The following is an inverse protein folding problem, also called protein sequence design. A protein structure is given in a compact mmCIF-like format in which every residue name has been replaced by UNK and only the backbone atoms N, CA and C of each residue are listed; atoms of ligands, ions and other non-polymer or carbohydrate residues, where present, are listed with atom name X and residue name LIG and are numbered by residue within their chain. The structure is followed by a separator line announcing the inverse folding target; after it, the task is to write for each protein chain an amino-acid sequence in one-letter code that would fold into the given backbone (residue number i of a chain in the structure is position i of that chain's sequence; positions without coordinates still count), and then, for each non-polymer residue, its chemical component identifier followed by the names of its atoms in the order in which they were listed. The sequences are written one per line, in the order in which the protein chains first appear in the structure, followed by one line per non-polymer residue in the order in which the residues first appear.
data_IF_043528579808
#
_entry.id   IF_043528579808
#
_cell.length_a   1.000
_cell.length_b   1.000
_cell.length_c   1.000
_cell.angle_alpha   90.00
_cell.angle_beta   90.00
_cell.angle_gamma   90.00
#
_symmetry.space_group_name_H-M   'P 1'
#
loop_
_entity.id
_entity.type
_entity.pdbx_description
1 polymer ?
#
# COMPACT_ATOMS: atom_id res chain seq x y z
N UNK A 1 71.76 -0.80 47.85
CA UNK A 1 70.21 -1.18 48.29
C UNK A 1 69.23 -1.37 47.13
N UNK A 2 68.81 -1.92 46.85
CA UNK A 2 67.38 -2.49 46.05
C UNK A 2 67.37 -1.67 44.41
N UNK A 3 67.10 -2.91 44.05
CA UNK A 3 66.37 -2.92 42.67
C UNK A 3 65.23 -2.68 42.48
N UNK A 4 64.13 -2.17 41.49
CA UNK A 4 62.36 -3.04 41.07
C UNK A 4 62.43 -2.35 39.54
N UNK A 5 62.60 -3.43 38.61
CA UNK A 5 61.76 -3.34 37.43
C UNK A 5 60.44 -3.19 37.75
N UNK A 6 59.43 -2.60 37.18
CA UNK A 6 58.03 -2.91 36.58
C UNK A 6 57.37 -1.75 35.71
N UNK A 7 56.85 -2.57 34.89
CA UNK A 7 55.47 -3.07 33.93
C UNK A 7 54.55 -2.50 34.09
N UNK A 8 54.45 -1.25 33.23
CA UNK A 8 52.56 -0.92 33.00
C UNK A 8 52.25 -1.11 31.48
N UNK A 9 51.94 -2.17 31.17
CA UNK A 9 50.76 -2.92 30.75
C UNK A 9 50.32 -1.69 29.82
N UNK A 10 49.96 -1.98 28.27
CA UNK A 10 49.33 -1.01 27.43
C UNK A 10 47.99 -2.12 27.13
N UNK A 11 46.82 -1.52 28.19
CA UNK A 11 45.57 -2.23 27.95
C UNK A 11 45.15 -1.57 26.34
N UNK A 12 44.94 -2.51 25.05
CA UNK A 12 44.35 -2.31 24.06
C UNK A 12 42.84 -2.04 24.46
N UNK A 13 42.10 -1.18 24.57
CA UNK A 13 40.86 -1.15 24.48
C UNK A 13 39.76 -1.50 23.14
N UNK A 14 39.48 -2.76 23.27
CA UNK A 14 38.80 -3.30 21.85
C UNK A 14 37.46 -2.92 22.15
N UNK A 15 37.14 -1.58 20.88
CA UNK A 15 35.91 -1.13 20.83
C UNK A 15 34.90 -2.08 19.84
N UNK A 16 34.53 -2.72 21.19
CA UNK A 16 32.64 -3.55 20.29
C UNK A 16 32.48 -2.54 19.93
N UNK A 17 31.74 -2.12 18.61
CA UNK A 17 30.77 -1.49 18.43
C UNK A 17 29.35 -2.25 18.38
N UNK A 18 28.75 -2.35 19.61
CA UNK A 18 27.51 -2.70 19.63
C UNK A 18 26.25 -2.53 18.44
N UNK A 19 26.80 -3.69 17.71
CA UNK A 19 25.48 -3.50 17.07
C UNK A 19 23.84 -3.87 17.65
N UNK A 20 23.48 -2.77 18.18
CA UNK A 20 21.75 -2.63 18.65
C UNK A 20 21.19 -3.67 17.57
N UNK A 21 21.02 -4.82 17.54
CA UNK A 21 20.36 -5.70 16.77
C UNK A 21 18.87 -5.43 17.42
N UNK A 22 17.86 -4.48 17.40
CA UNK A 22 16.72 -4.16 17.75
C UNK A 22 16.25 -5.43 16.86
N UNK A 23 15.87 -6.23 17.96
CA UNK A 23 15.02 -7.81 17.16
C UNK A 23 13.44 -7.05 16.35
N UNK A 24 12.77 -7.69 15.41
CA UNK A 24 12.25 -7.35 15.27
C UNK A 24 10.87 -6.87 16.34
N UNK A 25 10.31 -5.69 16.25
CA UNK A 25 9.20 -5.27 17.86
C UNK A 25 8.08 -6.27 17.02
N UNK A 26 7.30 -6.68 17.93
CA UNK A 26 6.17 -7.67 18.33
C UNK A 26 5.50 -6.71 17.54
N UNK A 27 4.64 -6.50 16.26
CA UNK A 27 3.57 -6.43 16.02
C UNK A 27 1.89 -6.38 16.71
N UNK A 28 1.87 -4.89 16.65
CA UNK A 28 0.28 -4.96 17.89
C UNK A 28 -0.81 -6.19 17.35
N UNK A 29 -1.87 -6.28 18.41
CA UNK A 29 -2.98 -6.96 17.89
C UNK A 29 -3.69 -6.07 17.12
N UNK A 30 -4.37 -6.76 16.35
CA UNK A 30 -5.34 -6.49 14.67
C UNK A 30 -6.07 -5.45 15.64
N UNK A 31 -6.69 -4.53 15.30
CA UNK A 31 -8.39 -4.18 15.58
C UNK A 31 -9.20 -4.25 14.68
N UNK A 32 -10.66 -4.19 14.51
CA UNK A 32 -11.67 -4.86 13.78
C UNK A 32 -11.83 -3.32 13.52
N UNK A 33 -11.89 -3.23 12.11
CA UNK A 33 -11.96 -1.69 11.31
C UNK A 33 -14.37 -2.13 11.05
N UNK A 34 -14.24 -1.06 11.52
CA UNK A 34 -15.83 -0.80 11.65
C UNK A 34 -16.28 1.00 10.68
N UNK A 35 -17.20 0.34 9.17
CA UNK A 35 -17.57 1.49 8.50
C UNK A 35 -18.63 2.32 8.81
N UNK A 36 -19.61 3.35 8.47
CA UNK A 36 -20.85 3.87 8.86
C UNK A 36 -21.74 2.73 9.14
N UNK A 37 -21.57 1.98 7.89
CA UNK A 37 -23.35 1.28 7.58
C UNK A 37 -23.16 0.29 8.69
N UNK A 38 -21.65 -0.24 9.34
CA UNK A 38 -21.91 -1.40 10.52
C UNK A 38 -20.89 -2.13 9.92
N UNK A 39 -20.61 -2.52 8.33
CA UNK A 39 -19.53 -3.85 8.08
C UNK A 39 -18.62 -3.91 8.79
N UNK A 40 -17.84 -4.99 9.12
CA UNK A 40 -16.82 -5.08 10.23
C UNK A 40 -16.11 -5.83 9.21
N UNK A 41 -14.57 -5.57 9.00
CA UNK A 41 -13.74 -6.41 8.57
C UNK A 41 -12.26 -6.69 9.67
N UNK A 42 -12.04 -7.88 10.30
CA UNK A 42 -10.79 -8.40 10.73
C UNK A 42 -9.55 -9.05 10.45
N UNK A 43 -8.56 -8.46 11.00
CA UNK A 43 -7.43 -9.05 10.04
C UNK A 43 -7.33 -10.50 10.95
N UNK A 44 -6.88 -11.48 10.21
CA UNK A 44 -7.55 -12.85 11.24
C UNK A 44 -6.05 -13.63 11.14
N UNK A 45 -5.28 -13.27 10.01
CA UNK A 45 -3.94 -14.22 9.63
C UNK A 45 -2.56 -12.57 9.79
N UNK A 46 -2.22 -12.83 11.46
CA UNK A 46 -1.02 -12.01 11.64
C UNK A 46 0.58 -12.36 10.99
N UNK A 47 0.48 -13.66 10.11
CA UNK A 47 1.82 -13.96 9.32
C UNK A 47 1.48 -13.03 8.38
N UNK A 48 0.69 -13.25 7.44
CA UNK A 48 0.33 -12.03 6.02
C UNK A 48 0.80 -10.39 6.69
N UNK A 49 0.35 -9.86 7.99
CA UNK A 49 0.18 -8.95 8.12
C UNK A 49 1.85 -8.61 9.07
N UNK A 50 2.66 -9.35 8.71
CA UNK A 50 4.25 -9.30 9.25
C UNK A 50 4.46 -9.11 8.21
N UNK A 51 3.83 -10.15 6.85
CA UNK A 51 4.99 -10.06 5.62
C UNK A 51 4.98 -8.85 5.20
N UNK A 52 3.21 -7.97 4.90
CA UNK A 52 2.60 -6.53 4.85
C UNK A 52 3.52 -5.79 5.18
N UNK A 53 3.94 -5.77 6.57
CA UNK A 53 4.67 -4.70 7.50
C UNK A 53 6.29 -4.34 6.88
N UNK A 54 6.38 -6.06 6.81
CA UNK A 54 8.18 -5.41 6.44
C UNK A 54 8.56 -5.32 5.07
N UNK A 55 7.77 -5.64 4.09
CA UNK A 55 7.24 -4.97 2.68
C UNK A 55 6.92 -3.55 2.77
N UNK A 56 6.13 -2.75 3.95
CA UNK A 56 5.50 -1.48 3.88
C UNK A 56 6.86 -1.08 4.09
N UNK A 57 7.40 -1.26 5.30
CA UNK A 57 8.53 -0.41 5.75
C UNK A 57 9.76 -0.06 4.82
N UNK A 58 10.15 -1.47 4.06
CA UNK A 58 11.29 -1.88 3.36
C UNK A 58 11.13 -0.66 2.18
N UNK A 59 9.59 -0.55 1.53
CA UNK A 59 10.01 0.04 0.34
C UNK A 59 9.21 1.75 0.97
N UNK A 60 8.96 2.03 1.96
CA UNK A 60 8.75 3.88 2.44
C UNK A 60 10.58 4.32 3.15
N UNK A 61 11.02 3.18 3.22
CA UNK A 61 12.33 3.39 3.49
C UNK A 61 12.90 3.92 2.20
N UNK A 62 12.88 3.20 1.41
CA UNK A 62 13.40 3.23 -0.13
C UNK A 62 12.67 4.77 -0.78
N UNK A 63 11.65 4.63 -0.55
CA UNK A 63 11.09 6.26 -1.00
C UNK A 63 12.06 7.17 -0.23
N UNK A 64 12.45 6.86 0.98
CA UNK A 64 12.77 7.99 1.73
C UNK A 64 14.22 8.49 1.33
N UNK A 65 14.84 7.12 0.91
CA UNK A 65 16.65 7.29 0.92
C UNK A 65 16.98 7.39 -0.14
N UNK A 66 16.75 6.76 -1.24
CA UNK A 66 17.46 6.43 -2.54
C UNK A 66 17.09 7.83 -3.46
N UNK A 67 18.62 8.42 -3.59
CA UNK A 67 18.77 9.96 -4.56
C UNK A 67 18.40 9.50 -5.82
N UNK A 68 18.11 8.24 -6.24
CA UNK A 68 18.08 8.58 -7.69
C UNK A 68 16.66 8.49 -8.24
N UNK A 69 15.53 8.88 -7.45
CA UNK A 69 14.27 9.30 -7.93
C UNK A 69 13.70 10.23 -6.75
N UNK A 70 12.41 10.80 -7.11
CA UNK A 70 11.60 11.98 -6.37
C UNK A 70 10.01 11.21 -6.03
N UNK A 71 9.51 10.84 -5.00
CA UNK A 71 8.21 10.57 -4.71
C UNK A 71 7.64 12.14 -4.26
N UNK A 72 7.45 12.83 -4.82
CA UNK A 72 6.90 13.96 -4.32
C UNK A 72 4.98 13.93 -4.20
N UNK A 73 4.67 13.84 -2.88
CA UNK A 73 3.65 13.27 -2.41
C UNK A 73 3.16 15.29 -1.19
N UNK A 74 1.72 15.35 -2.27
CA UNK A 74 1.61 16.56 -1.32
C UNK A 74 0.41 16.81 -1.02
N UNK A 75 -0.24 17.46 0.46
CA UNK A 75 -1.66 17.29 0.72
C UNK A 75 -2.67 18.52 -0.18
N UNK A 76 -3.44 18.15 -0.75
CA UNK A 76 -4.81 19.02 -1.55
C UNK A 76 -5.97 18.82 -0.68
N UNK A 77 -7.25 19.61 -1.14
CA UNK A 77 -8.35 19.87 -0.79
C UNK A 77 -9.10 18.43 -0.54
N UNK A 78 -9.40 18.02 -1.94
CA UNK A 78 -9.91 17.06 -2.63
C UNK A 78 -10.00 15.54 -2.18
N UNK A 79 -10.89 15.10 -2.09
CA UNK A 79 -11.31 13.88 -1.82
C UNK A 79 -10.70 13.00 -3.18
N UNK A 80 -9.46 12.14 -3.43
CA UNK A 80 -9.02 11.52 -4.45
C UNK A 80 -8.75 10.30 -4.59
N UNK A 81 -8.86 9.18 -5.06
CA UNK A 81 -8.13 8.38 -5.45
C UNK A 81 -6.68 8.64 -5.53
N UNK A 82 -5.68 7.43 -5.25
CA UNK A 82 -3.99 7.88 -5.94
C UNK A 82 -4.15 7.78 -7.46
N UNK A 83 -4.81 7.15 -8.17
CA UNK A 83 -4.50 6.89 -9.31
C UNK A 83 -5.21 8.59 -10.14
N UNK A 84 -6.10 9.00 -9.25
CA UNK A 84 -7.10 10.43 -10.13
C UNK A 84 -6.09 11.22 -10.18
N UNK A 85 -4.79 11.55 -9.63
CA UNK A 85 -3.69 12.46 -9.20
C UNK A 85 -2.61 12.32 -9.75
N UNK A 86 -2.23 10.78 -10.09
CA UNK A 86 -0.65 10.67 -10.28
C UNK A 86 0.21 11.24 -11.71
N UNK A 87 0.99 11.81 -11.68
CA UNK A 87 1.97 12.08 -12.79
C UNK A 87 3.03 11.55 -12.91
N UNK A 88 3.39 10.48 -13.39
CA UNK A 88 4.79 10.51 -13.18
C UNK A 88 5.73 11.28 -14.44
N UNK A 89 6.85 11.65 -14.63
CA UNK A 89 8.04 12.22 -15.65
C UNK A 89 9.14 12.26 -14.94
N UNK A 90 10.15 11.54 -15.96
CA UNK A 90 11.41 10.66 -16.06
C UNK A 90 11.32 10.22 -14.83
N UNK A 91 12.70 10.60 -13.80
CA UNK A 91 12.65 9.96 -12.35
C UNK A 91 11.54 10.75 -11.17
N UNK A 92 10.96 11.30 -11.45
CA UNK A 92 10.11 11.87 -10.61
C UNK A 92 8.63 11.58 -10.59
N UNK A 93 7.71 11.32 -9.83
CA UNK A 93 6.31 10.83 -9.20
C UNK A 93 5.91 11.95 -8.63
N UNK A 94 4.74 12.63 -9.09
CA UNK A 94 3.97 13.59 -8.33
C UNK A 94 2.19 13.40 -7.70
N UNK A 95 2.43 13.16 -6.65
CA UNK A 95 1.00 12.47 -6.45
C UNK A 95 -0.11 13.47 -5.17
N UNK A 96 -1.12 13.95 -5.24
CA UNK A 96 -1.66 14.41 -4.11
C UNK A 96 -2.77 13.69 -3.16
N UNK A 97 -2.42 13.63 -2.10
CA UNK A 97 -3.64 13.18 -0.85
C UNK A 97 -4.32 14.28 -0.01
N UNK A 98 -5.21 13.99 0.37
CA UNK A 98 -6.32 14.27 1.48
C UNK A 98 -5.92 15.27 2.78
N UNK A 99 -5.20 16.35 2.18
CA UNK A 99 -4.77 17.12 3.28
C UNK A 99 -5.07 17.24 5.02
N UNK A 100 -6.17 16.90 5.24
CA UNK A 100 -7.13 16.87 6.41
C UNK A 100 -6.71 15.39 6.68
N UNK A 101 -5.66 14.15 6.22
CA UNK A 101 -5.87 12.61 6.75
C UNK A 101 -4.23 12.15 5.98
N UNK A 102 -3.13 13.07 7.08
CA UNK A 102 -2.27 12.64 6.61
C UNK A 102 -1.61 11.26 6.22
N UNK A 103 -2.35 10.63 7.17
CA UNK A 103 -2.09 9.40 7.47
C UNK A 103 -2.23 8.47 5.85
N UNK A 104 -3.25 8.90 4.71
CA UNK A 104 -2.48 8.92 3.54
C UNK A 104 -1.31 8.85 2.91
N UNK A 105 -0.37 9.43 3.23
CA UNK A 105 0.81 9.90 2.80
C UNK A 105 1.45 8.45 2.22
N UNK A 106 1.70 7.32 3.40
CA UNK A 106 2.57 6.43 2.92
C UNK A 106 1.71 5.51 1.59
N UNK A 107 0.51 5.14 1.71
CA UNK A 107 0.01 4.32 0.84
C UNK A 107 0.11 5.13 -0.67
N UNK A 108 -0.41 6.54 -0.51
CA UNK A 108 0.21 7.20 -1.86
C UNK A 108 1.16 6.68 -2.12
N UNK A 109 2.61 7.28 -1.51
CA UNK A 109 3.58 6.88 -1.84
C UNK A 109 3.69 5.53 -2.52
N UNK A 110 3.82 4.55 -1.98
CA UNK A 110 3.66 3.30 -2.20
C UNK A 110 2.68 3.25 -3.92
N UNK A 111 1.86 3.70 -4.28
CA UNK A 111 1.01 3.96 -5.48
C UNK A 111 2.27 4.38 -6.14
N UNK A 112 2.10 5.64 -6.51
CA UNK A 112 3.19 6.43 -7.09
C UNK A 112 4.51 6.06 -7.19
N UNK A 113 5.57 4.96 -5.81
CA UNK A 113 6.60 4.83 -6.63
C UNK A 113 6.24 3.20 -6.90
N UNK A 114 5.41 2.93 -7.55
CA UNK A 114 5.31 1.55 -8.07
C UNK A 114 5.42 1.94 -9.51
N UNK A 115 4.54 2.79 -9.80
CA UNK A 115 4.46 3.73 -11.49
C UNK A 115 5.22 3.97 -11.63
N UNK A 116 6.12 4.55 -10.98
CA UNK A 116 7.25 5.16 -11.29
C UNK A 116 8.41 4.26 -11.04
N UNK A 117 8.84 3.54 -10.42
CA UNK A 117 9.63 1.99 -11.06
C UNK A 117 9.52 1.21 -12.23
N UNK A 118 8.27 1.12 -12.70
CA UNK A 118 7.35 0.69 -13.68
C UNK A 118 8.47 1.48 -15.13
N UNK A 119 7.73 2.66 -14.95
CA UNK A 119 8.47 3.41 -16.23
C UNK A 119 10.39 3.95 -16.08
N UNK A 120 10.76 3.18 -14.95
CA UNK A 120 12.30 3.10 -14.86
C UNK A 120 12.66 1.90 -15.26
N UNK A 121 12.09 0.98 -15.44
CA UNK A 121 12.56 -0.55 -15.70
C UNK A 121 12.84 -1.10 -14.59
N UNK A 122 12.30 -0.64 -13.09
CA UNK A 122 12.84 -1.19 -12.14
C UNK A 122 11.73 -1.83 -11.20
N UNK A 123 10.67 -2.26 -11.54
CA UNK A 123 9.59 -2.58 -11.05
C UNK A 123 9.69 -4.25 -10.72
N UNK A 124 10.61 -4.57 -11.06
CA UNK A 124 10.51 -6.40 -10.66
C UNK A 124 10.98 -6.91 -9.16
N UNK A 125 11.74 -5.94 -8.74
CA UNK A 125 11.89 -5.75 -6.94
C UNK A 125 11.11 -5.53 -6.39
N UNK A 126 9.97 -5.29 -6.68
CA UNK A 126 8.67 -4.54 -6.17
C UNK A 126 7.09 -5.25 -6.01
N UNK A 127 7.29 -6.49 -7.50
CA UNK A 127 5.81 -7.04 -7.99
C UNK A 127 6.48 -8.21 -7.91
N UNK A 128 5.20 -9.25 -7.11
CA UNK A 128 5.49 -11.07 -7.48
C UNK A 128 6.08 -10.89 -9.09
N UNK A 129 6.63 -12.24 -9.36
CA UNK A 129 7.38 -12.91 -10.23
C UNK A 129 6.50 -13.46 -11.22
N UNK A 130 4.85 -13.88 -10.95
CA UNK A 130 4.08 -14.08 -11.66
C UNK A 130 3.20 -13.12 -12.36
N UNK A 131 3.29 -11.56 -11.92
CA UNK A 131 2.76 -10.70 -12.84
C UNK A 131 3.41 -10.16 -13.71
N UNK A 132 2.85 -9.86 -15.14
CA UNK A 132 3.07 -9.54 -16.13
C UNK A 132 3.02 -7.94 -16.16
N UNK A 133 4.17 -7.38 -15.70
CA UNK A 133 4.52 -5.40 -15.96
C UNK A 133 4.29 -4.75 -16.72
N UNK A 134 4.20 -5.97 -18.03
CA UNK A 134 3.91 -5.29 -19.14
C UNK A 134 2.21 -4.93 -19.63
N UNK A 135 1.49 -6.08 -18.99
CA UNK A 135 -0.12 -5.66 -19.36
C UNK A 135 -0.38 -4.98 -17.88
N UNK A 136 -1.04 -3.40 -18.57
CA UNK A 136 -1.53 -2.36 -17.84
C UNK A 136 -2.31 -3.06 -16.79
N UNK A 137 -3.64 -3.64 -16.94
CA UNK A 137 -4.57 -4.13 -16.25
C UNK A 137 -3.79 -5.37 -14.98
N UNK A 138 -2.80 -6.27 -14.91
CA UNK A 138 -2.33 -7.10 -14.35
C UNK A 138 -1.41 -6.25 -13.52
N UNK A 139 -0.55 -5.13 -13.99
CA UNK A 139 0.14 -4.12 -13.05
C UNK A 139 -0.97 -3.34 -12.11
N UNK A 140 -1.69 -2.68 -12.62
CA UNK A 140 -2.28 -2.05 -11.57
C UNK A 140 -3.42 -2.75 -10.69
N UNK A 141 -4.01 -3.94 -10.73
CA UNK A 141 -4.67 -4.86 -9.72
C UNK A 141 -3.66 -5.35 -8.64
N UNK A 142 -2.45 -5.70 -9.05
CA UNK A 142 -0.86 -5.79 -7.94
C UNK A 142 -1.15 -4.43 -7.48
N UNK A 143 -0.66 -3.41 -8.20
CA UNK A 143 -0.63 -2.41 -7.00
C UNK A 143 -1.53 -1.64 -6.20
N UNK A 144 -3.14 -1.67 -6.65
CA UNK A 144 -3.78 -1.68 -5.98
C UNK A 144 -4.35 -2.67 -5.07
N UNK A 145 -3.52 -3.50 -4.95
CA UNK A 145 -3.70 -4.93 -3.96
C UNK A 145 -2.34 -4.58 -2.63
N UNK A 146 -1.44 -3.64 -3.53
CA UNK A 146 -0.11 -3.42 -2.40
C UNK A 146 -0.37 -2.11 -1.20
N UNK A 147 -1.76 -1.42 -1.97
CA UNK A 147 -2.31 -0.13 -1.53
C UNK A 147 -3.09 -0.10 -0.23
N UNK A 148 -3.78 -1.70 -0.61
CA UNK A 148 -5.03 -2.07 0.02
C UNK A 148 -4.12 -2.69 1.13
N UNK A 149 -3.30 -3.65 1.70
CA UNK A 149 -2.31 -4.29 1.93
C UNK A 149 -1.87 -2.91 3.18
N UNK A 150 -1.48 -2.39 2.57
CA UNK A 150 -0.75 -1.16 3.34
C UNK A 150 -1.51 -0.20 4.24
N UNK A 151 -2.88 -0.04 3.61
CA UNK A 151 -3.86 1.22 4.61
C UNK A 151 -4.46 0.18 5.37
N UNK A 152 -4.74 -1.13 5.28
CA UNK A 152 -5.57 -2.37 6.14
C UNK A 152 -3.97 -2.67 7.23
N UNK A 153 -3.12 -2.69 7.13
CA UNK A 153 -2.20 -2.60 8.06
C UNK A 153 -2.38 -1.35 9.08
N UNK A 154 -2.12 0.04 8.59
CA UNK A 154 -2.30 0.89 9.09
C UNK A 154 -3.25 1.09 9.86
N UNK A 155 -4.60 0.78 9.47
CA UNK A 155 -5.76 1.15 10.19
C UNK A 155 -6.17 -0.31 11.11
N UNK A 156 -5.87 -1.29 10.77
CA UNK A 156 -5.89 -2.40 12.02
C UNK A 156 -4.67 -2.35 12.86
N UNK A 157 -3.80 -2.13 12.94
CA UNK A 157 -2.55 -2.25 13.91
C UNK A 157 -2.25 -1.34 14.21
N UNK A 158 -2.16 0.53 13.16
CA UNK A 158 -1.31 1.64 14.05
C UNK A 158 -2.19 2.76 13.84
N UNK A 159 -3.65 2.56 14.38
CA UNK A 159 -4.74 3.47 14.00
C UNK A 159 -4.88 4.51 13.47
N UNK A 160 -4.36 4.74 12.50
CA UNK A 160 -4.63 5.50 11.25
C UNK A 160 -6.33 5.87 11.01
N UNK A 161 -6.42 7.12 10.65
CA UNK A 161 -7.66 7.37 10.73
C UNK A 161 -8.72 6.89 9.68
N UNK A 162 -9.86 6.84 9.90
CA UNK A 162 -10.65 6.11 8.30
C UNK A 162 -10.74 6.95 7.23
N UNK A 163 -10.57 6.93 6.07
CA UNK A 163 -10.90 7.19 4.60
C UNK A 163 -11.38 6.42 3.99
N UNK A 164 -13.00 7.28 3.49
CA UNK A 164 -13.83 6.28 2.81
C UNK A 164 -13.13 5.62 1.58
N UNK A 165 -12.25 6.00 0.88
CA UNK A 165 -11.91 6.01 -0.50
C UNK A 165 -11.35 4.26 -0.30
N UNK A 166 -10.06 5.20 0.78
CA UNK A 166 -9.29 3.64 0.79
C UNK A 166 -10.12 2.44 1.96
N UNK A 167 -10.70 2.99 2.33
CA UNK A 167 -11.77 1.96 3.34
C UNK A 167 -12.21 1.14 2.40
N UNK A 168 -13.42 1.92 0.93
CA UNK A 168 -13.66 0.98 -0.11
C UNK A 168 -12.76 -0.13 -0.58
N UNK A 169 -11.11 0.44 -1.01
CA UNK A 169 -10.65 -0.52 -1.81
C UNK A 169 -9.92 -1.78 -0.63
N UNK A 170 -9.88 -1.36 0.68
CA UNK A 170 -9.13 -2.85 1.55
C UNK A 170 -11.06 -3.40 1.78
N UNK A 171 -11.83 -2.55 1.62
CA UNK A 171 -13.45 -3.56 1.67
C UNK A 171 -13.14 -4.84 0.23
N UNK A 172 -12.85 -4.30 -0.60
CA UNK A 172 -13.37 -4.65 -2.39
C UNK A 172 -12.00 -5.89 -1.77
N UNK A 173 -10.64 -5.56 -1.52
CA UNK A 173 -9.63 -6.36 -1.58
C UNK A 173 -10.27 -7.34 -0.26
N UNK A 174 -10.43 -7.59 0.46
CA UNK A 174 -11.22 -8.55 1.26
C UNK A 174 -12.00 -9.39 1.31
N UNK A 175 -12.98 -8.73 0.58
CA UNK A 175 -13.97 -10.02 -0.43
C UNK A 175 -14.57 -10.12 -1.67
N UNK A 176 -12.87 -10.24 -2.03
CA UNK A 176 -12.61 -10.62 -3.29
C UNK A 176 -12.82 -9.22 -4.67
N UNK A 177 -13.74 -8.65 -4.24
CA UNK A 177 -14.30 -7.84 -5.21
C UNK A 177 -13.36 -6.95 -6.03
N UNK A 178 -12.03 -6.44 -5.53
CA UNK A 178 -11.40 -5.64 -5.82
C UNK A 178 -11.30 -5.14 -7.37
N UNK A 179 -11.16 -5.98 -8.15
CA UNK A 179 -11.21 -6.11 -9.96
C UNK A 179 -12.58 -5.35 -10.05
N UNK A 180 -13.36 -5.80 -9.33
CA UNK A 180 -14.91 -4.98 -9.97
C UNK A 180 -15.17 -3.86 -9.26
N UNK A 181 -14.87 -3.53 -8.19
CA UNK A 181 -14.20 -1.94 -7.57
C UNK A 181 -13.34 -0.87 -8.63
N UNK A 182 -12.18 -1.44 -9.57
CA UNK A 182 -11.36 -0.69 -10.02
C UNK A 182 -12.03 -0.60 -11.59
N UNK A 183 -12.83 -1.76 -12.09
CA UNK A 183 -13.23 -1.69 -13.48
C UNK A 183 -14.53 -0.77 -13.41
N UNK A 184 -15.15 -0.50 -12.16
CA UNK A 184 -16.60 0.43 -12.01
C UNK A 184 -15.86 1.59 -12.15
N UNK A 185 -14.89 1.88 -11.44
CA UNK A 185 -14.26 2.94 -11.39
C UNK A 185 -13.72 3.99 -12.64
N UNK A 186 -12.94 2.63 -13.14
CA UNK A 186 -11.90 2.87 -14.59
C UNK A 186 -12.36 2.44 -15.59
N UNK A 187 -13.65 2.51 -16.01
CA UNK A 187 -14.57 1.41 -17.04
C UNK A 187 -13.64 2.05 -18.68
N UNK A 188 -12.95 3.44 -18.82
CA UNK A 188 -12.61 3.84 -20.01
C UNK A 188 -11.38 3.58 -20.38
N UNK A 189 -10.17 3.66 -19.43
CA UNK A 189 -8.88 2.96 -19.06
C UNK A 189 -8.55 1.72 -18.93
N UNK A 190 -9.58 0.72 -18.40
CA UNK A 190 -9.70 -1.00 -19.23
C UNK A 190 -10.88 -1.28 -19.51
N UNK A 191 -11.14 -0.73 -20.29
CA UNK A 191 -12.66 -0.76 -21.26
C UNK A 191 -11.83 -2.58 -21.78
N UNK A 192 -11.12 -3.03 -22.22
CA UNK A 192 -10.51 -4.70 -22.54
C UNK A 192 -10.57 -5.30 -21.90
N UNK A 193 -10.23 -5.37 -20.58
CA UNK A 193 -10.21 -6.41 -19.04
C UNK A 193 -11.42 -5.78 -18.44
N UNK A 194 -12.64 -4.75 -18.28
CA UNK A 194 -13.66 -4.79 -17.97
C UNK A 194 -14.94 -5.48 -18.75
N UNK A 195 -14.69 -5.73 -20.29
CA UNK A 195 -15.21 -6.48 -21.46
C UNK A 195 -14.71 -8.25 -20.93
N UNK A 196 -13.42 -8.21 -20.58
CA UNK A 196 -13.19 -9.72 -20.45
C UNK A 196 -14.10 -10.18 -19.34
N UNK A 197 -13.65 -9.31 -18.20
CA UNK A 197 -14.46 -9.78 -16.90
C UNK A 197 -15.97 -9.97 -17.26
N UNK A 198 -16.59 -8.95 -17.62
CA UNK A 198 -17.85 -9.14 -17.40
C UNK A 198 -18.47 -10.64 -18.36
N UNK A 199 -17.06 -10.65 -19.24
CA UNK A 199 -18.00 -11.93 -20.16
C UNK A 199 -17.39 -13.52 -19.33
N UNK A 200 -16.66 -13.09 -18.92
CA UNK A 200 -16.08 -14.06 -17.62
C UNK A 200 -17.16 -14.50 -16.52
N UNK A 201 -17.74 -13.58 -15.92
CA UNK A 201 -18.73 -13.53 -14.95
C UNK A 201 -19.73 -12.33 -15.44
N UNK A 202 -20.81 -13.25 -15.81
CA UNK A 202 -21.68 -12.31 -16.56
C UNK A 202 -22.55 -11.53 -15.39
N UNK A 203 -22.69 -12.06 -14.37
CA UNK A 203 -23.62 -11.69 -12.99
C UNK A 203 -22.60 -10.81 -11.57
N UNK A 204 -21.53 -10.33 -12.37
CA UNK A 204 -20.60 -9.65 -11.40
C UNK A 204 -20.53 -8.16 -10.97
N UNK A 205 -21.33 -7.76 -12.28
CA UNK A 205 -21.93 -6.17 -11.50
C UNK A 205 -22.57 -6.31 -11.23
N UNK A 206 -23.65 -6.88 -10.77
CA UNK A 206 -25.00 -7.08 -10.08
C UNK A 206 -24.57 -7.63 -8.79
N UNK A 207 -23.74 -8.62 -8.69
CA UNK A 207 -23.48 -9.23 -7.25
C UNK A 207 -22.52 -7.82 -6.63
N UNK A 208 -21.42 -7.45 -7.56
CA UNK A 208 -20.73 -6.13 -7.02
C UNK A 208 -21.96 -5.44 -6.21
N UNK A 209 -22.42 -4.29 -7.17
CA UNK A 209 -23.89 -3.53 -6.69
C UNK A 209 -24.32 -3.86 -5.92
N UNK A 210 -24.60 -5.11 -5.65
CA UNK A 210 -25.79 -5.55 -4.33
C UNK A 210 -24.62 -5.70 -3.24
N UNK A 211 -23.26 -6.48 -3.18
CA UNK A 211 -22.65 -6.16 -1.75
C UNK A 211 -22.28 -4.52 -1.69
N UNK A 212 -21.85 -3.85 -2.92
CA UNK A 212 -21.64 -2.61 -2.17
C UNK A 212 -22.61 -1.60 -1.56
N UNK A 213 -23.74 -1.78 -1.98
CA UNK A 213 -24.65 -0.90 -1.25
C UNK A 213 -25.15 -1.86 0.36
N UNK A 214 -24.74 -2.87 0.71
CA UNK A 214 -25.26 -3.71 1.75
C UNK A 214 -23.77 -3.56 2.24
N UNK A 215 -22.91 -3.38 2.11
CA UNK A 215 -21.42 -2.47 2.80
C UNK A 215 -21.11 -1.32 2.96
N UNK A 216 -21.89 -0.29 2.00
CA UNK A 216 -21.49 0.84 2.12
C UNK A 216 -22.59 2.11 2.40
N UNK A 217 -24.13 1.36 2.23
CA UNK A 217 -25.21 2.08 2.57
C UNK A 217 -25.31 2.63 1.05
N UNK A 218 -24.88 2.74 0.40
CA UNK A 218 -24.79 3.66 -0.96
C UNK A 218 -24.80 3.00 -2.26
N UNK A 219 -25.02 3.70 -3.37
CA UNK A 219 -24.38 2.86 -5.23
C UNK A 219 -22.84 2.90 -4.97
N UNK A 220 -22.82 1.89 -5.68
CA UNK A 220 -21.46 1.93 -6.51
C UNK A 220 -20.49 3.19 -7.20
N UNK A 221 -19.36 4.16 -7.25
CA UNK A 221 -18.80 4.95 -7.69
C UNK A 221 -18.73 4.62 -9.26
N UNK A 222 -19.38 5.00 -10.17
CA UNK A 222 -18.60 4.88 -11.67
C UNK A 222 -20.51 5.19 -12.56
N UNK A 223 -20.48 4.75 -13.45
CA UNK A 223 -21.55 4.72 -14.50
C UNK A 223 -22.80 4.37 -14.33
N UNK A 224 -24.22 4.92 -13.64
CA UNK A 224 -25.23 4.30 -14.19
C UNK A 224 -25.13 2.67 -15.12
N UNK A 225 -25.87 2.09 -14.70
CA UNK A 225 -26.05 0.52 -15.47
C UNK A 225 -27.99 1.00 -16.06
N UNK A 226 -27.99 1.89 -17.21
CA UNK A 226 -29.23 1.60 -17.52
C UNK A 226 -30.17 0.85 -17.88
#
# INVERSE_FOLDING_TARGET
MIRIRNLALGAVAAATLGACSAGPGQLPDPRPLVIQSGARLSVDDMTRMREVYDDVNRQLQVIAQDPSFLIDARPDARDVYPWETLRVSNDTASIFYKRTAPDLRGSYEIYAHMHLMRSMGRVDDWVSEQVDVDDDWEFEREVMRKVADSWLLGRALFDLAPYPLLDEVIYAYEAGLLDALLLNLRPVEFADAREAWLRDNPQADTEFRGWYRETFAKDPPGPPTD
#
